data_IF_497464544806
#
_entry.id   IF_497464544806
#
_cell.length_a   1.000
_cell.length_b   1.000
_cell.length_c   1.000
_cell.angle_alpha   90.00
_cell.angle_beta   90.00
_cell.angle_gamma   90.00
#
_symmetry.space_group_name_H-M   'P 1'
#
loop_
_entity.id
_entity.type
_entity.pdbx_description
1 polymer ?
#
# COMPACT_ATOMS: atom_id res chain seq x y z
N UNK A 1 -9.01 -16.07 24.77
CA UNK A 1 -9.48 -16.38 23.13
C UNK A 1 -8.70 -15.05 22.44
N UNK A 2 -7.37 -15.51 22.13
CA UNK A 2 -6.70 -14.31 21.54
C UNK A 2 -6.47 -15.22 20.44
N UNK A 3 -7.13 -14.46 19.52
CA UNK A 3 -7.01 -14.52 17.63
C UNK A 3 -5.65 -13.87 17.59
N UNK A 4 -4.95 -14.47 17.16
CA UNK A 4 -3.31 -14.30 16.29
C UNK A 4 -3.58 -14.06 15.08
N UNK A 5 -4.15 -13.46 14.64
CA UNK A 5 -4.76 -13.97 12.97
C UNK A 5 -2.99 -13.71 12.40
N UNK A 6 -3.16 -15.29 11.96
CA UNK A 6 -2.14 -15.30 10.93
C UNK A 6 -0.56 -14.39 10.66
N UNK A 7 0.38 -13.88 11.40
CA UNK A 7 1.50 -13.20 10.68
C UNK A 7 2.24 -14.65 10.32
N UNK A 8 2.29 -14.90 9.14
CA UNK A 8 2.77 -15.97 7.98
C UNK A 8 3.50 -15.70 8.72
N UNK A 9 5.23 -16.72 8.82
CA UNK A 9 6.36 -16.31 9.14
C UNK A 9 7.45 -16.73 7.65
N UNK A 10 7.09 -15.48 7.01
CA UNK A 10 8.24 -15.16 5.79
C UNK A 10 8.57 -13.37 6.06
N UNK A 11 9.68 -13.29 7.28
CA UNK A 11 9.62 -11.84 8.01
C UNK A 11 10.12 -11.03 6.55
N UNK A 12 11.00 -11.60 5.79
CA UNK A 12 11.99 -10.73 4.69
C UNK A 12 11.16 -11.03 3.33
N UNK A 13 11.22 -9.45 2.32
CA UNK A 13 10.42 -9.65 1.22
C UNK A 13 11.77 -10.25 0.81
N UNK A 14 11.46 -11.15 -0.62
CA UNK A 14 12.01 -11.90 -1.42
C UNK A 14 13.50 -10.81 -1.99
N UNK A 15 12.96 -9.50 -2.19
CA UNK A 15 13.47 -8.88 -3.49
C UNK A 15 14.68 -7.81 -2.82
N UNK A 16 14.24 -7.67 -1.57
CA UNK A 16 14.92 -6.71 -0.60
C UNK A 16 15.69 -7.22 1.10
N UNK A 17 15.44 -7.87 1.18
CA UNK A 17 15.66 -8.84 2.19
C UNK A 17 15.22 -8.06 3.51
N UNK A 18 14.44 -6.87 3.55
CA UNK A 18 13.67 -6.45 4.06
C UNK A 18 12.46 -6.99 5.10
N UNK A 19 12.18 -6.42 6.26
CA UNK A 19 11.20 -7.26 7.14
C UNK A 19 9.52 -6.94 5.65
N UNK A 20 8.97 -7.95 5.47
CA UNK A 20 7.80 -7.90 4.04
C UNK A 20 5.99 -7.40 5.44
N UNK A 21 6.64 -6.06 5.36
CA UNK A 21 5.62 -5.43 6.31
C UNK A 21 5.16 -4.31 5.43
N UNK A 22 3.67 -3.96 5.53
CA UNK A 22 2.73 -3.00 4.67
C UNK A 22 3.13 -1.95 4.55
N UNK A 23 4.35 -1.78 5.32
CA UNK A 23 4.59 -0.06 5.48
C UNK A 23 5.49 -0.75 4.26
N UNK A 24 6.77 -1.62 4.36
CA UNK A 24 7.40 -1.79 3.44
C UNK A 24 7.07 -1.99 1.88
N UNK A 25 6.16 -2.38 1.47
CA UNK A 25 5.27 -3.00 0.36
C UNK A 25 5.01 -2.33 -0.10
N UNK A 26 4.03 -1.22 0.50
CA UNK A 26 3.64 0.41 0.07
C UNK A 26 4.29 1.51 -0.06
N UNK A 27 5.44 1.56 0.88
CA UNK A 27 5.68 2.84 0.84
C UNK A 27 7.53 2.26 0.06
N UNK A 28 8.09 1.13 0.36
CA UNK A 28 9.76 1.24 0.09
C UNK A 28 9.87 0.39 -0.65
N UNK A 29 9.24 -1.01 -1.03
CA UNK A 29 9.84 -1.79 -1.85
C UNK A 29 10.39 -1.45 -2.34
N UNK A 30 11.68 -1.69 -3.21
CA UNK A 30 11.97 -1.38 -4.56
C UNK A 30 11.74 -2.29 -5.69
N UNK A 31 10.63 -3.17 -5.63
CA UNK A 31 10.11 -4.20 -6.70
C UNK A 31 8.90 -3.48 -7.55
N UNK A 32 8.35 -2.77 -6.38
CA UNK A 32 7.19 -1.95 -6.59
C UNK A 32 7.38 -0.54 -7.00
N UNK A 33 8.82 0.58 -7.02
CA UNK A 33 9.32 1.39 -7.62
C UNK A 33 8.25 2.39 -8.51
N UNK A 34 8.33 1.66 -9.75
CA UNK A 34 7.34 2.43 -10.55
C UNK A 34 5.86 2.46 -10.44
N UNK A 35 5.03 1.21 -9.91
CA UNK A 35 3.46 1.27 -9.35
C UNK A 35 3.38 2.33 -8.19
N UNK A 36 4.42 2.03 -7.27
CA UNK A 36 4.40 3.01 -6.09
C UNK A 36 4.54 4.35 -6.97
N UNK A 37 4.75 4.99 -7.71
CA UNK A 37 5.30 6.36 -8.53
C UNK A 37 4.04 6.59 -9.39
N UNK A 38 3.20 5.43 -9.91
CA UNK A 38 1.72 5.69 -10.22
C UNK A 38 0.95 5.50 -8.90
N UNK A 39 0.70 4.94 -8.12
CA UNK A 39 0.24 5.56 -6.72
C UNK A 39 0.32 6.64 -5.93
N UNK A 40 1.43 7.36 -6.05
CA UNK A 40 1.80 8.40 -5.58
C UNK A 40 1.45 9.47 -6.45
N UNK A 41 1.48 9.42 -7.73
CA UNK A 41 0.87 10.65 -8.45
C UNK A 41 -0.58 10.89 -8.26
N UNK A 42 -1.15 9.78 -8.38
CA UNK A 42 -2.66 9.49 -8.03
C UNK A 42 -3.08 10.31 -6.78
N UNK A 43 -2.21 9.72 -5.72
CA UNK A 43 -2.79 10.36 -4.20
C UNK A 43 -2.43 11.85 -3.86
N UNK A 44 -1.10 12.32 -4.64
CA UNK A 44 -0.36 13.43 -4.60
C UNK A 44 -2.04 14.69 -5.26
N UNK A 45 -2.71 14.54 -6.04
CA UNK A 45 -3.67 15.20 -6.69
C UNK A 45 -5.05 15.25 -5.44
N UNK A 46 -4.77 14.14 -4.19
CA UNK A 46 -5.90 14.36 -3.67
C UNK A 46 -5.49 15.25 -2.24
N UNK A 47 -4.03 14.68 -1.48
CA UNK A 47 -3.14 14.82 -0.85
C UNK A 47 -1.65 15.24 -0.86
N UNK A 48 -1.22 17.08 -0.75
CA UNK A 48 0.36 17.26 -0.92
C UNK A 48 1.43 16.55 0.17
N UNK A 49 0.72 16.03 0.78
CA UNK A 49 1.53 15.10 1.83
C UNK A 49 2.65 13.82 0.78
N UNK A 50 3.44 13.52 1.64
CA UNK A 50 3.95 12.22 0.90
C UNK A 50 4.01 11.43 1.23
N UNK A 51 3.98 9.79 0.23
CA UNK A 51 3.19 8.88 0.42
C UNK A 51 3.89 8.61 1.42
N UNK A 52 2.54 7.93 2.92
CA UNK A 52 2.78 6.85 3.76
C UNK A 52 1.65 6.13 3.72
N UNK A 53 1.60 5.18 4.74
CA UNK A 53 0.74 4.07 4.81
C UNK A 53 -0.85 4.83 5.48
N UNK A 54 -0.42 6.01 6.27
CA UNK A 54 -1.30 6.73 6.88
C UNK A 54 -1.95 7.44 5.98
N UNK A 55 -1.20 8.30 4.89
CA UNK A 55 -2.04 8.99 4.08
C UNK A 55 -2.65 8.39 2.93
N UNK A 56 -2.05 6.34 2.81
CA UNK A 56 -3.09 5.61 1.95
C UNK A 56 -4.12 5.60 2.91
N UNK A 57 -4.28 4.92 3.87
CA UNK A 57 -5.38 4.66 4.80
C UNK A 57 -6.22 5.66 5.21
N UNK A 58 -6.00 7.17 4.88
CA UNK A 58 -6.34 8.24 5.78
C UNK A 58 -7.89 8.04 5.73
N UNK A 59 -8.77 8.57 6.35
CA UNK A 59 -10.40 8.88 6.36
C UNK A 59 -10.22 9.53 5.50
N UNK A 60 -11.27 10.11 4.35
CA UNK A 60 -11.67 11.04 3.68
C UNK A 60 -12.85 11.33 3.67
N UNK A 61 -13.20 12.73 4.31
CA UNK A 61 -15.10 13.52 4.49
C UNK A 61 -15.40 13.21 2.97
N UNK A 62 -14.93 12.78 1.77
CA UNK A 62 -15.41 13.45 0.94
C UNK A 62 -15.04 11.74 0.19
N UNK A 63 -16.92 11.42 -0.49
CA UNK A 63 -16.90 10.19 -1.12
C UNK A 63 -16.27 10.17 -2.60
N UNK A 64 -15.81 11.24 -2.87
CA UNK A 64 -15.22 11.17 -5.05
C UNK A 64 -13.47 11.09 -4.59
N UNK A 65 -12.94 11.54 -3.21
CA UNK A 65 -12.00 11.71 -3.02
C UNK A 65 -11.50 10.28 -2.37
N UNK A 66 -11.96 9.76 -1.62
CA UNK A 66 -12.10 8.26 -0.63
C UNK A 66 -11.87 7.51 -1.84
N UNK A 67 -13.27 7.63 -3.23
CA UNK A 67 -13.01 6.41 -4.11
C UNK A 67 -12.19 6.29 -5.03
N UNK A 68 -11.19 7.57 -5.58
CA UNK A 68 -10.62 8.22 -6.07
C UNK A 68 -8.79 7.31 -4.98
N UNK A 69 -8.69 7.37 -3.76
CA UNK A 69 -8.01 6.82 -3.76
C UNK A 69 -7.87 5.90 -3.44
N UNK A 70 -8.88 4.83 -3.01
CA UNK A 70 -9.26 3.28 -2.89
C UNK A 70 -8.50 2.77 -4.13
N UNK A 71 -9.64 3.30 -5.50
CA UNK A 71 -9.52 3.11 -6.44
C UNK A 71 -8.07 2.55 -6.84
N UNK A 72 -6.99 3.84 -6.53
CA UNK A 72 -5.50 4.06 -6.71
C UNK A 72 -4.89 2.71 -6.15
N UNK A 73 -5.22 2.69 -5.03
CA UNK A 73 -4.71 1.86 -3.73
C UNK A 73 -5.30 0.42 -4.49
N UNK A 74 -6.30 -0.32 -4.99
CA UNK A 74 -7.00 -1.35 -5.05
C UNK A 74 -6.27 -1.86 -6.62
N UNK A 75 -6.29 -0.84 -7.69
CA UNK A 75 -5.19 -0.70 -8.88
C UNK A 75 -3.89 -1.28 -8.40
N UNK A 76 -2.90 -0.13 -7.51
CA UNK A 76 -1.66 -1.24 -7.31
C UNK A 76 -1.64 -2.69 -6.55
N UNK A 77 -2.82 -2.99 -6.05
CA UNK A 77 -2.52 -4.15 -4.86
C UNK A 77 -2.93 -5.20 -6.19
N UNK A 78 -3.47 -4.95 -7.54
CA UNK A 78 -3.50 -5.68 -8.88
C UNK A 78 -2.77 -5.64 -8.92
N UNK A 79 -1.98 -4.49 -9.52
CA UNK A 79 -0.77 -4.43 -10.57
C UNK A 79 0.43 -5.43 -9.81
N UNK A 80 0.55 -5.23 -8.38
CA UNK A 80 1.32 -5.97 -7.63
C UNK A 80 1.58 -7.33 -7.16
N UNK A 81 0.13 -7.84 -7.53
CA UNK A 81 0.07 -8.94 -7.31
C UNK A 81 -0.33 -9.47 -6.00
N UNK A 82 -0.01 -8.20 -5.25
CA UNK A 82 -0.25 -8.05 -3.44
C UNK A 82 -1.91 -8.44 -3.44
N UNK A 83 -2.75 -8.03 -3.95
CA UNK A 83 -4.15 -8.36 -3.26
C UNK A 83 -4.61 -9.27 -3.18
N UNK A 84 -4.21 -10.89 -3.94
CA UNK A 84 -4.31 -12.24 -3.80
C UNK A 84 -2.96 -12.47 -2.49
N UNK A 85 -2.42 -12.07 -1.95
CA UNK A 85 -1.46 -12.46 -1.03
C UNK A 85 -1.85 -11.75 0.47
N UNK A 86 -2.55 -10.75 0.36
CA UNK A 86 -3.10 -9.92 1.88
C UNK A 86 -4.39 -10.38 2.14
#
# INVERSE_FOLDING_TARGET
YTTLIGVTDSAACDVCGTDENIEHLLCHCPRFASERQVLANALRRLDDRPLSVQVILQHRPHLSTAHKAVKALLCFLRTTGLCERL
#
